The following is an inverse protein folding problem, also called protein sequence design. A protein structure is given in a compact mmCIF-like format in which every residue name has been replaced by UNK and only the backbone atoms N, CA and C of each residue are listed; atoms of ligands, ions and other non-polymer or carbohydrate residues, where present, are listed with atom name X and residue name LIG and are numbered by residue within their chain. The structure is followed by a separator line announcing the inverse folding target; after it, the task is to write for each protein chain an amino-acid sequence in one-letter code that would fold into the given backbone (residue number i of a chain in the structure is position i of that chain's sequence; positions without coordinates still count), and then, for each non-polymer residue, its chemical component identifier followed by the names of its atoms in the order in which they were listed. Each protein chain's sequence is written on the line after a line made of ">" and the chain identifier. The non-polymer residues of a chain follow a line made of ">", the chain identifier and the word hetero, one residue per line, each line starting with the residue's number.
data_IF_476226962719
#
_entry.id   IF_476226962719
#
_cell.length_a   1.000
_cell.length_b   1.000
_cell.length_c   1.000
_cell.angle_alpha   90.00
_cell.angle_beta   90.00
_cell.angle_gamma   90.00
#
_symmetry.space_group_name_H-M   'P 1'
#
loop_
_entity.id
_entity.type
_entity.pdbx_description
1 polymer ?
#
# COMPACT_ATOMS: atom_id res chain seq x y z
N UNK A 1 44.29 14.38 -17.01
CA UNK A 1 42.99 14.73 -16.62
C UNK A 1 42.54 13.51 -15.89
N UNK A 2 41.89 13.58 -14.87
CA UNK A 2 41.12 12.17 -14.36
C UNK A 2 39.88 12.42 -14.61
N UNK A 3 39.06 12.23 -15.54
CA UNK A 3 37.57 12.10 -15.85
C UNK A 3 36.99 11.87 -14.38
N UNK A 4 36.11 12.78 -13.53
CA UNK A 4 35.49 12.30 -12.65
C UNK A 4 34.01 11.95 -13.18
N UNK A 5 33.86 10.76 -13.38
CA UNK A 5 33.16 9.58 -13.60
C UNK A 5 31.67 9.57 -13.27
N UNK A 6 30.75 10.35 -13.91
CA UNK A 6 29.51 10.93 -13.14
C UNK A 6 28.48 9.37 -13.03
N UNK A 7 28.26 9.06 -12.27
CA UNK A 7 27.12 7.88 -12.17
C UNK A 7 25.79 7.83 -11.23
N UNK A 8 25.14 7.03 -11.39
CA UNK A 8 23.75 7.08 -10.89
C UNK A 8 24.25 6.90 -9.00
N UNK A 9 24.75 6.03 -8.92
CA UNK A 9 25.66 5.75 -7.31
C UNK A 9 25.75 7.26 -7.02
N UNK A 10 26.89 7.76 -7.78
CA UNK A 10 27.25 8.93 -6.94
C UNK A 10 26.19 10.20 -6.79
N UNK A 11 24.98 9.80 -7.62
CA UNK A 11 23.62 11.29 -7.29
C UNK A 11 22.88 10.82 -6.78
N UNK A 12 23.21 9.69 -5.51
CA UNK A 12 22.45 8.77 -4.69
C UNK A 12 21.51 7.93 -4.67
N UNK A 13 21.76 7.56 -6.10
CA UNK A 13 20.12 6.21 -6.56
C UNK A 13 20.96 4.82 -7.08
N UNK A 14 20.87 3.85 -6.21
CA UNK A 14 21.10 2.39 -5.86
C UNK A 14 20.66 1.12 -6.65
N UNK A 15 20.58 1.21 -8.33
CA UNK A 15 20.26 0.40 -8.92
C UNK A 15 20.45 -1.31 -8.49
N UNK A 16 21.42 -1.74 -8.27
CA UNK A 16 21.74 -2.77 -7.71
C UNK A 16 20.97 -3.17 -6.49
N UNK A 17 20.57 -1.88 -5.43
CA UNK A 17 19.50 -2.70 -4.06
C UNK A 17 18.32 -2.99 -4.89
N UNK A 18 17.67 -1.98 -5.70
CA UNK A 18 16.32 -1.61 -6.66
C UNK A 18 16.12 -2.93 -7.15
N UNK A 19 17.19 -3.36 -7.63
CA UNK A 19 17.16 -4.66 -8.74
C UNK A 19 16.59 -6.16 -7.59
N UNK A 20 17.59 -5.97 -6.15
CA UNK A 20 17.72 -6.78 -5.18
C UNK A 20 15.91 -6.79 -4.68
N UNK A 21 15.45 -5.58 -4.67
CA UNK A 21 14.10 -5.12 -4.09
C UNK A 21 13.48 -6.06 -5.36
N UNK A 22 12.86 -5.51 -6.31
CA UNK A 22 11.75 -6.08 -7.21
C UNK A 22 12.34 -7.92 -7.40
N UNK A 23 13.62 -8.49 -7.47
CA UNK A 23 13.68 -9.80 -7.18
C UNK A 23 13.05 -10.20 -6.11
N UNK A 24 13.36 -9.77 -4.62
CA UNK A 24 12.59 -10.18 -3.94
C UNK A 24 11.00 -10.37 -3.63
N UNK A 25 10.32 -9.05 -4.45
CA UNK A 25 8.60 -8.83 -4.65
C UNK A 25 8.51 -9.78 -5.62
N UNK A 26 9.13 -10.05 -6.84
CA UNK A 26 8.74 -11.12 -7.75
C UNK A 26 8.58 -12.82 -7.08
N UNK A 27 9.29 -13.06 -5.93
CA UNK A 27 9.55 -14.17 -5.51
C UNK A 27 8.63 -14.54 -4.57
N UNK A 28 8.36 -13.85 -3.52
CA UNK A 28 7.28 -13.64 -2.51
C UNK A 28 6.06 -12.87 -2.68
N UNK A 29 5.37 -12.98 -4.30
CA UNK A 29 3.99 -12.26 -4.25
C UNK A 29 3.40 -13.17 -4.85
N UNK A 30 1.98 -13.34 -4.44
CA UNK A 30 1.05 -14.86 -5.16
C UNK A 30 0.70 -15.49 -4.05
N UNK A 31 -0.46 -16.29 -4.25
CA UNK A 31 -1.08 -17.23 -3.15
C UNK A 31 -0.05 -18.67 -3.43
N UNK A 32 0.74 -19.01 -4.11
CA UNK A 32 1.54 -20.54 -4.23
C UNK A 32 2.97 -20.04 -3.78
N UNK A 33 3.83 -18.80 -3.56
CA UNK A 33 4.89 -18.78 -3.70
C UNK A 33 5.84 -18.84 -4.41
N UNK A 34 4.39 -18.78 -6.15
CA UNK A 34 5.65 -18.69 -7.43
C UNK A 34 5.88 -17.64 -8.11
N UNK A 35 6.78 -17.32 -8.48
CA UNK A 35 7.11 -16.60 -9.20
C UNK A 35 6.29 -15.59 -10.05
N UNK A 36 5.49 -14.55 -9.62
CA UNK A 36 4.52 -13.92 -10.13
C UNK A 36 5.59 -13.29 -11.26
N UNK A 37 5.36 -13.55 -12.84
CA UNK A 37 5.78 -13.38 -14.27
C UNK A 37 5.38 -11.33 -14.00
N UNK A 38 4.48 -11.37 -13.47
CA UNK A 38 3.78 -9.63 -14.13
C UNK A 38 4.95 -8.76 -13.10
N UNK A 39 5.70 -9.11 -12.49
CA UNK A 39 6.19 -8.24 -11.67
C UNK A 39 7.62 -8.22 -12.30
N UNK A 40 7.65 -6.68 -12.30
CA UNK A 40 9.43 -6.38 -13.27
C UNK A 40 9.12 -6.32 -14.85
N UNK A 41 8.24 -6.17 -14.90
CA UNK A 41 7.69 -5.66 -16.21
C UNK A 41 6.65 -4.13 -16.48
N UNK A 42 6.75 -3.52 -17.71
CA UNK A 42 6.34 -2.44 -17.66
C UNK A 42 4.38 -2.21 -17.41
N UNK A 43 3.35 -3.52 -17.43
CA UNK A 43 2.51 -3.66 -16.93
C UNK A 43 1.63 -5.16 -16.20
N UNK A 44 0.92 -5.15 -16.01
CA UNK A 44 0.52 -6.29 -15.34
C UNK A 44 -0.76 -6.58 -16.28
N UNK A 45 -0.51 -8.01 -16.89
CA UNK A 45 -2.17 -8.76 -17.60
C UNK A 45 -2.59 -9.38 -16.49
N UNK A 46 -4.10 -8.89 -15.89
CA UNK A 46 -4.75 -9.78 -15.38
C UNK A 46 -5.97 -10.11 -16.18
N UNK A 47 -6.84 -11.58 -15.82
CA UNK A 47 -8.25 -12.22 -16.36
C UNK A 47 -8.89 -11.30 -15.41
N UNK A 48 -10.26 -10.93 -16.26
CA UNK A 48 -11.54 -10.53 -15.88
C UNK A 48 -11.99 -12.14 -15.85
N UNK A 49 -12.60 -11.65 -14.61
CA UNK A 49 -13.46 -13.25 -13.89
C UNK A 49 -14.44 -13.43 -14.94
N UNK A 50 -15.02 -14.64 -15.30
CA UNK A 50 -16.22 -14.80 -16.11
C UNK A 50 -17.29 -15.06 -15.41
N UNK A 51 -17.86 -14.67 -14.38
CA UNK A 51 -18.82 -15.31 -12.92
C UNK A 51 -19.59 -13.74 -12.90
N UNK A 52 -19.27 -12.78 -13.83
CA UNK A 52 -19.81 -11.89 -13.72
C UNK A 52 -20.91 -11.44 -15.21
N UNK A 53 -22.01 -10.80 -15.43
CA UNK A 53 -23.25 -10.81 -16.08
C UNK A 53 -22.76 -9.61 -16.77
N UNK A 54 -23.04 -8.43 -15.86
CA UNK A 54 -22.32 -6.89 -16.62
C UNK A 54 -21.28 -6.31 -15.85
N UNK A 55 -20.00 -6.84 -15.87
CA UNK A 55 -19.44 -6.21 -14.75
C UNK A 55 -18.40 -4.95 -15.41
N UNK A 56 -18.60 -4.14 -13.94
CA UNK A 56 -17.90 -2.63 -13.86
C UNK A 56 -17.02 -2.44 -13.19
N UNK A 57 -15.67 -2.13 -13.84
CA UNK A 57 -14.53 -1.91 -12.92
C UNK A 57 -14.53 -0.52 -12.05
N UNK A 58 -14.09 -1.23 -10.91
CA UNK A 58 -14.16 -0.15 -9.81
C UNK A 58 -12.90 0.18 -9.36
N UNK A 59 -11.93 1.70 -8.99
CA UNK A 59 -10.77 1.41 -8.93
C UNK A 59 -10.55 2.90 -7.50
N UNK A 60 -9.73 2.18 -7.06
CA UNK A 60 -9.59 3.34 -5.89
C UNK A 60 -7.87 3.80 -5.80
N UNK A 61 -7.70 4.92 -5.60
CA UNK A 61 -5.99 5.27 -4.63
C UNK A 61 -6.04 5.72 -3.64
N UNK A 62 -5.24 5.54 -2.55
CA UNK A 62 -4.98 6.06 -1.04
C UNK A 62 -3.52 5.67 -0.99
N UNK A 63 -3.15 6.96 0.24
CA UNK A 63 -2.11 6.35 0.79
C UNK A 63 -2.10 6.42 2.68
N UNK A 64 -0.73 5.55 2.92
CA UNK A 64 -1.05 5.89 4.35
C UNK A 64 -1.28 7.06 5.51
N UNK A 65 -0.41 8.09 4.52
CA UNK A 65 -0.58 9.70 5.45
C UNK A 65 0.62 9.57 6.26
N UNK A 66 0.24 10.41 7.19
CA UNK A 66 0.98 11.10 8.63
C UNK A 66 1.35 9.88 9.83
N UNK A 67 0.16 8.56 9.43
CA UNK A 67 0.75 7.45 10.32
C UNK A 67 2.21 7.01 9.82
N UNK A 68 2.77 6.73 8.64
CA UNK A 68 4.13 6.51 8.08
C UNK A 68 5.09 6.96 9.14
N UNK A 69 5.17 8.36 9.93
CA UNK A 69 5.91 8.91 10.75
C UNK A 69 5.82 8.26 12.31
N UNK A 70 4.81 7.30 12.71
CA UNK A 70 5.05 6.92 13.68
C UNK A 70 5.93 5.61 13.33
N UNK A 71 5.14 4.74 12.31
CA UNK A 71 6.05 3.54 12.10
C UNK A 71 7.34 4.06 11.82
N UNK A 72 7.99 4.81 11.08
CA UNK A 72 9.18 5.89 11.43
C UNK A 72 9.76 5.47 12.84
N UNK A 73 9.52 6.42 13.58
CA UNK A 73 9.86 6.22 14.75
C UNK A 73 9.45 4.91 15.70
N UNK A 74 9.18 4.30 15.44
CA UNK A 74 8.78 2.77 15.79
C UNK A 74 9.62 1.60 15.15
N UNK A 75 10.20 2.39 14.04
CA UNK A 75 10.55 1.25 13.04
C UNK A 75 9.84 -0.12 12.91
N UNK A 76 8.24 0.03 12.81
CA UNK A 76 7.72 -0.82 12.41
C UNK A 76 7.48 -0.77 11.05
N UNK A 77 7.54 -1.72 10.03
CA UNK A 77 6.59 -1.65 8.89
C UNK A 77 5.65 -2.73 8.17
N UNK A 78 5.92 -3.68 8.90
CA UNK A 78 4.52 -4.94 7.92
C UNK A 78 3.51 -4.81 8.42
N UNK A 79 3.00 -3.54 9.07
CA UNK A 79 1.63 -3.57 9.93
C UNK A 79 1.11 -2.41 8.63
N UNK A 80 1.41 -1.26 8.27
CA UNK A 80 1.40 0.01 7.26
C UNK A 80 1.04 -0.83 6.30
N UNK A 81 2.01 -1.27 5.67
CA UNK A 81 1.63 -2.29 4.33
C UNK A 81 0.21 -2.49 4.51
N UNK A 82 -0.44 -3.33 5.47
CA UNK A 82 -1.83 -3.70 5.49
C UNK A 82 -2.61 -2.55 5.67
N UNK A 83 -2.53 -1.93 5.90
CA UNK A 83 -3.36 -0.66 6.51
C UNK A 83 -3.60 0.59 4.82
N UNK A 84 -2.43 -0.23 4.03
CA UNK A 84 -2.59 1.04 2.86
C UNK A 84 -3.65 -0.12 1.54
N UNK A 85 -3.03 -1.50 1.60
CA UNK A 85 -4.09 -2.36 1.12
C UNK A 85 -5.63 -1.96 1.60
N UNK A 86 -5.95 -2.35 2.83
CA UNK A 86 -7.18 -2.16 3.62
C UNK A 86 -7.78 -0.63 3.07
N UNK A 87 -6.89 0.58 3.46
CA UNK A 87 -7.45 1.64 2.60
C UNK A 87 -8.00 1.83 1.45
N UNK A 88 -7.16 1.09 0.37
CA UNK A 88 -7.70 1.09 -0.90
C UNK A 88 -8.89 0.43 -1.41
N UNK A 89 -9.04 -1.06 -0.65
CA UNK A 89 -10.17 -1.82 -0.33
C UNK A 89 -11.20 -1.88 -0.33
N UNK A 90 -11.24 -1.07 0.93
CA UNK A 90 -12.47 -0.10 1.47
C UNK A 90 -13.08 0.30 0.88
N UNK A 91 -12.75 1.30 -0.21
CA UNK A 91 -13.18 2.07 -0.54
C UNK A 91 -13.98 1.56 -2.21
N UNK A 92 -13.47 0.38 -2.62
CA UNK A 92 -13.79 -0.70 -3.61
C UNK A 92 -15.00 -1.78 -2.70
N UNK A 93 -15.07 -1.85 -1.56
CA UNK A 93 -16.03 -2.35 -0.78
C UNK A 93 -17.44 -1.88 0.05
N UNK A 94 -17.15 0.04 -0.42
CA UNK A 94 -18.45 0.01 0.13
C UNK A 94 -19.23 0.85 -1.53
N UNK A 95 -18.54 0.43 -2.37
CA UNK A 95 -19.25 0.43 -4.19
C UNK A 95 -19.74 -1.00 -4.68
N UNK A 96 -20.09 -2.30 -3.84
CA UNK A 96 -20.14 -3.16 -3.83
C UNK A 96 -19.01 -4.29 -4.34
N UNK A 97 -17.96 -3.58 -4.97
CA UNK A 97 -16.97 -3.97 -5.40
C UNK A 97 -16.29 -5.51 -4.92
N UNK A 98 -15.57 -6.50 -5.79
CA UNK A 98 -14.99 -7.67 -5.31
C UNK A 98 -13.27 -6.98 -5.58
N UNK A 99 -13.01 -7.02 -4.86
CA UNK A 99 -11.30 -6.86 -4.78
C UNK A 99 -10.67 -7.76 -6.05
N UNK A 100 -10.02 -7.16 -6.46
CA UNK A 100 -9.10 -8.10 -8.08
C UNK A 100 -7.99 -8.07 -7.57
N UNK A 101 -7.34 -7.03 -8.12
CA UNK A 101 -5.60 -6.82 -8.08
C UNK A 101 -5.49 -5.53 -7.19
N UNK A 102 -4.01 -5.73 -6.49
CA UNK A 102 -3.26 -4.25 -6.18
C UNK A 102 -2.39 -3.68 -6.76
N UNK A 103 -1.47 -2.66 -6.83
CA UNK A 103 -0.61 -2.08 -7.20
C UNK A 103 0.33 -0.94 -6.19
N UNK A 104 0.89 -0.89 -5.33
CA UNK A 104 1.74 -0.07 -4.93
C UNK A 104 2.69 0.86 -5.63
N UNK A 105 2.71 2.09 -4.96
CA UNK A 105 4.00 3.26 -5.62
C UNK A 105 4.81 3.68 -4.05
N UNK A 106 6.14 2.91 -3.64
CA UNK A 106 6.61 3.78 -2.72
C UNK A 106 8.20 4.68 -3.31
N UNK A 107 7.91 6.11 -2.52
CA UNK A 107 9.00 6.84 -2.83
C UNK A 107 9.81 7.18 -1.68
N UNK A 108 11.17 6.74 -1.84
CA UNK A 108 11.57 7.05 -0.40
C UNK A 108 13.09 8.07 -0.92
N UNK A 109 13.72 8.29 0.10
CA UNK A 109 15.10 8.99 -0.02
C UNK A 109 16.06 8.32 -0.67
N UNK A 110 16.21 7.03 -0.16
CA UNK A 110 17.23 6.30 -0.11
C UNK A 110 16.87 5.08 -0.04
N UNK A 111 16.97 3.96 -0.49
CA UNK A 111 16.49 2.20 -0.34
C UNK A 111 17.17 1.79 0.65
N UNK A 112 16.34 1.32 1.71
CA UNK A 112 16.67 0.36 2.42
C UNK A 112 16.25 -0.69 2.62
N UNK A 113 16.79 -1.87 1.98
CA UNK A 113 15.97 -3.45 1.78
C UNK A 113 14.88 -4.20 2.71
N UNK A 114 15.87 -3.73 4.13
CA UNK A 114 14.80 -4.36 5.81
C UNK A 114 13.41 -3.69 5.59
N UNK A 115 13.82 -2.35 5.56
CA UNK A 115 12.68 -1.44 5.56
C UNK A 115 11.76 -2.05 4.47
N UNK A 116 11.64 -2.20 3.20
CA UNK A 116 11.27 -2.32 2.26
C UNK A 116 10.80 -3.52 2.47
N UNK A 117 11.27 -4.60 2.44
CA UNK A 117 11.12 -6.13 2.60
C UNK A 117 9.91 -6.09 3.70
N UNK A 118 10.12 -5.59 4.56
CA UNK A 118 8.88 -5.50 5.94
C UNK A 118 7.71 -5.02 5.25
N UNK A 119 7.56 -4.01 4.55
CA UNK A 119 6.49 -3.08 4.44
C UNK A 119 5.87 -4.06 3.51
N UNK A 120 6.61 -4.44 2.23
CA UNK A 120 5.97 -5.81 1.30
C UNK A 120 5.46 -6.44 1.71
N UNK A 121 5.97 -7.09 2.60
CA UNK A 121 5.44 -8.40 3.20
C UNK A 121 3.68 -7.95 3.86
N UNK A 122 3.76 -7.00 4.81
CA UNK A 122 2.52 -6.15 5.27
C UNK A 122 1.46 -6.10 3.77
N UNK A 123 1.76 -5.17 2.79
CA UNK A 123 0.97 -5.12 1.38
C UNK A 123 0.60 -6.67 1.16
N UNK A 124 1.61 -7.43 0.83
CA UNK A 124 1.10 -8.84 0.39
C UNK A 124 0.15 -9.95 1.45
N UNK A 125 0.03 -9.55 2.99
CA UNK A 125 -0.42 -9.93 3.76
C UNK A 125 -1.78 -9.19 3.74
N UNK A 126 -2.54 -7.99 3.23
CA UNK A 126 -3.25 -6.97 3.43
C UNK A 126 -4.22 -7.75 1.72
N UNK A 127 -3.32 -8.42 1.01
CA UNK A 127 -4.01 -8.54 -0.20
C UNK A 127 -4.54 -10.20 -0.28
N UNK A 128 -4.01 -10.72 0.06
CA UNK A 128 -4.12 -12.11 1.21
C UNK A 128 -5.24 -12.08 1.77
N UNK A 129 -5.44 -11.03 2.83
CA UNK A 129 -7.05 -10.72 3.58
C UNK A 129 -8.16 -10.69 2.64
N UNK A 130 -7.91 -9.41 2.14
CA UNK A 130 -8.80 -8.86 1.00
C UNK A 130 -8.78 -9.86 -0.49
N UNK A 131 -8.68 -10.68 -0.46
CA UNK A 131 -8.63 -11.67 -1.45
C UNK A 131 -8.35 -11.19 -2.63
N UNK A 132 -7.21 -9.90 -3.06
CA UNK A 132 -6.96 -9.41 -4.35
C UNK A 132 -5.18 -10.02 -4.44
N UNK A 133 -4.57 -9.16 -5.54
CA UNK A 133 -3.18 -9.97 -5.92
C UNK A 133 -2.78 -8.55 -5.62
N UNK A 134 -1.18 -8.63 -5.38
CA UNK A 134 -0.37 -7.46 -5.62
C UNK A 134 0.56 -7.96 -7.50
N UNK A 135 0.42 -6.91 -8.29
CA UNK A 135 0.34 -7.66 -9.59
C UNK A 135 1.73 -6.56 -9.98
N UNK A 136 1.73 -5.54 -9.49
CA UNK A 136 2.73 -4.50 -9.97
C UNK A 136 3.06 -3.76 -9.21
N UNK A 137 3.50 -2.61 -9.20
CA UNK A 137 3.64 -1.51 -8.23
C UNK A 137 5.37 -0.77 -8.87
N UNK A 138 5.54 0.48 -8.27
CA UNK A 138 7.39 1.07 -8.50
C UNK A 138 7.62 1.73 -7.32
N UNK A 139 8.89 1.90 -7.38
CA UNK A 139 9.75 1.90 -6.44
C UNK A 139 10.64 3.45 -6.40
N UNK A 140 10.67 4.43 -6.62
CA UNK A 140 11.02 5.60 -6.61
C UNK A 140 12.26 6.25 -5.73
N UNK A 141 13.74 5.87 -6.21
CA UNK A 141 14.60 6.62 -5.25
C UNK A 141 14.80 8.03 -5.25
N UNK A 142 14.51 8.92 -4.44
CA UNK A 142 14.28 10.16 -4.86
C UNK A 142 15.37 10.68 -3.75
N UNK A 143 16.52 10.82 -3.71
CA UNK A 143 17.19 11.95 -3.60
C UNK A 143 17.45 13.22 -3.09
N UNK A 144 17.17 14.07 -2.32
CA UNK A 144 17.05 15.44 -2.47
C UNK A 144 15.54 16.02 -2.69
N UNK A 145 14.20 15.02 -2.96
CA UNK A 145 13.16 15.18 -2.56
C UNK A 145 12.43 15.05 -1.53
N UNK A 146 13.30 13.92 -0.75
CA UNK A 146 12.96 13.63 0.61
C UNK A 146 14.08 13.54 1.71
N UNK A 147 13.51 13.73 2.78
CA UNK A 147 14.85 14.17 3.48
C UNK A 147 15.36 12.75 4.13
N UNK A 148 16.43 12.75 4.62
CA UNK A 148 17.19 10.75 4.93
C UNK A 148 15.84 10.26 6.33
N UNK A 149 15.61 9.14 5.80
CA UNK A 149 14.97 8.33 6.20
C UNK A 149 13.36 8.44 5.92
N UNK A 150 12.96 9.73 5.39
CA UNK A 150 11.43 9.79 4.70
C UNK A 150 10.96 9.28 4.15
N UNK A 151 10.23 8.27 3.38
CA UNK A 151 9.46 8.08 2.33
C UNK A 151 7.84 8.21 2.67
N UNK A 152 7.06 7.68 1.29
CA UNK A 152 5.79 7.78 1.53
C UNK A 152 5.43 6.71 0.66
N UNK A 153 4.16 5.79 0.79
CA UNK A 153 3.33 4.91 0.49
C UNK A 153 1.92 5.70 -0.21
N UNK A 154 1.43 4.84 -1.45
CA UNK A 154 0.03 5.28 -1.83
C UNK A 154 0.02 3.29 -2.65
N UNK A 155 -1.85 3.34 -3.00
CA UNK A 155 -1.64 2.14 -3.51
C UNK A 155 -2.55 2.11 -4.42
N UNK A 156 -2.86 1.33 -5.37
CA UNK A 156 -4.07 1.31 -5.94
C UNK A 156 -4.54 0.30 -6.10
N UNK A 157 -5.96 0.12 -6.22
CA UNK A 157 -6.93 -0.89 -6.07
C UNK A 157 -7.74 -1.09 -7.09
N UNK A 158 -7.94 -2.39 -7.74
CA UNK A 158 -8.89 -2.25 -8.73
C UNK A 158 -9.69 -3.33 -8.59
N UNK A 159 -11.48 -3.16 -8.57
CA UNK A 159 -11.84 -4.38 -8.28
C UNK A 159 -13.31 -4.65 -9.39
N UNK A 160 -14.06 -5.19 -9.39
CA UNK A 160 -15.23 -5.74 -10.38
C UNK A 160 -16.80 -5.75 -9.76
N UNK A 161 -17.78 -5.21 -10.08
CA UNK A 161 -18.86 -5.65 -9.43
C UNK A 161 -19.69 -5.69 -10.38
N UNK A 162 -21.05 -6.30 -10.74
CA UNK A 162 -21.96 -6.76 -11.79
C UNK A 162 -22.63 -5.22 -11.54
N UNK A 163 -23.13 -4.71 -12.28
CA UNK A 163 -23.84 -3.37 -12.54
C UNK A 163 -25.13 -3.31 -11.83
N UNK A 164 -25.99 -4.34 -11.25
CA UNK A 164 -27.11 -4.33 -10.64
C UNK A 164 -26.90 -4.32 -9.12
N UNK A 165 -25.47 -4.87 -8.72
CA UNK A 165 -25.13 -5.43 -7.42
C UNK A 165 -24.60 -3.68 -6.74
N UNK A 166 -24.03 -2.88 -7.42
CA UNK A 166 -23.53 -1.45 -7.23
C UNK A 166 -24.11 -1.05 -6.17
N UNK A 167 -23.50 -0.78 -5.04
CA UNK A 167 -24.11 -0.12 -3.77
C UNK A 167 -24.45 1.32 -4.06
N UNK A 168 -25.74 1.44 -3.89
CA UNK A 168 -26.40 3.12 -4.27
C UNK A 168 -26.64 3.63 -2.81
N UNK A 169 -25.70 4.99 -2.38
CA UNK A 169 -27.55 5.81 -1.30
C UNK A 169 -28.89 5.72 -1.54
N UNK A 170 -29.16 6.13 -2.92
CA UNK A 170 -30.45 6.22 -2.95
C UNK A 170 -31.22 5.38 -2.79
N UNK A 171 -30.65 4.38 -2.75
CA UNK A 171 -31.57 2.38 -2.11
C UNK A 171 -31.65 2.51 -0.67
N UNK A 172 -30.90 3.18 0.43
CA UNK A 172 -31.26 3.48 1.76
C UNK A 172 -32.93 3.91 1.91
N UNK A 173 -32.98 3.10 3.15
CA UNK A 173 -34.99 4.22 3.16
C UNK A 173 -34.73 4.29 4.91
N UNK A 174 -35.46 5.10 5.37
CA UNK A 174 -35.83 5.39 7.63
C UNK A 174 -35.38 4.10 7.81
N UNK A 175 -36.37 2.95 7.74
CA UNK A 175 -36.63 2.01 8.39
C UNK A 175 -35.14 0.55 8.10
N UNK A 176 -34.20 1.09 7.41
CA UNK A 176 -32.50 0.10 7.20
C UNK A 176 -32.21 -0.28 8.99
N UNK A 177 -31.63 -1.12 9.15
CA UNK A 177 -30.79 -1.50 10.32
C UNK A 177 -29.23 -0.95 9.79
N UNK A 178 -28.84 0.15 10.85
CA UNK A 178 -27.48 0.18 11.24
C UNK A 178 -26.83 -0.79 11.74
N UNK A 179 -25.45 -1.44 11.09
CA UNK A 179 -24.78 -2.27 12.07
C UNK A 179 -23.15 -1.42 12.17
N UNK A 180 -23.14 -1.77 13.72
CA UNK A 180 -21.63 -1.16 13.77
C UNK A 180 -20.77 -2.39 14.61
N UNK A 181 -19.82 -2.12 14.05
CA UNK A 181 -18.23 -3.24 14.16
C UNK A 181 -17.52 -2.63 15.30
N UNK A 182 -17.14 -2.61 15.95
CA UNK A 182 -16.08 -2.56 17.17
C UNK A 182 -14.73 -1.92 16.55
N UNK A 183 -14.07 -0.89 17.11
CA UNK A 183 -12.75 -0.18 16.59
C UNK A 183 -11.98 -1.19 17.73
N UNK A 184 -10.93 -1.92 16.98
CA UNK A 184 -9.37 -2.43 17.94
C UNK A 184 -8.74 -0.97 18.28
N UNK A 185 -9.03 0.31 18.41
CA UNK A 185 -8.41 1.35 18.22
C UNK A 185 -8.06 2.23 17.45
N UNK A 186 -7.72 2.94 17.13
CA UNK A 186 -6.90 4.11 16.30
C UNK A 186 -7.01 3.24 14.97
N UNK A 187 -6.94 3.40 13.33
CA UNK A 187 -6.72 2.49 12.11
C UNK A 187 -5.83 3.42 11.10
N UNK A 188 -6.62 3.63 10.68
CA UNK A 188 -5.36 4.41 9.35
C UNK A 188 -5.59 6.16 8.83
N UNK A 189 -6.64 6.56 9.81
CA UNK A 189 -6.69 7.94 9.60
C UNK A 189 -6.72 8.79 10.81
N UNK A 190 -6.46 10.11 10.79
CA UNK A 190 -6.48 10.78 12.27
C UNK A 190 -5.44 11.10 12.62
N UNK A 191 -4.25 10.90 11.93
CA UNK A 191 -2.77 10.28 12.78
C UNK A 191 -1.61 11.94 12.78
N UNK A 192 -2.57 12.96 11.75
CA UNK A 192 -1.91 14.40 12.15
C UNK A 192 -2.23 14.83 13.76
N UNK A 193 -3.61 14.54 14.13
CA UNK A 193 -4.22 14.98 15.50
C UNK A 193 -3.65 14.06 16.09
N UNK A 194 -3.44 12.95 16.31
CA UNK A 194 -2.55 11.93 17.32
C UNK A 194 -1.25 12.47 17.96
N UNK A 195 -0.75 12.61 16.16
CA UNK A 195 1.37 12.66 16.13
C UNK A 195 0.75 13.88 17.10
N UNK A 196 0.06 15.37 17.33
CA UNK A 196 0.06 16.73 17.86
C UNK A 196 -0.16 16.16 19.15
N UNK A 197 -1.08 15.62 19.49
CA UNK A 197 -1.37 15.10 20.91
C UNK A 197 -0.34 14.30 21.10
N UNK A 198 0.33 13.33 21.10
CA UNK A 198 1.72 12.75 21.47
C UNK A 198 2.44 13.91 21.89
N UNK A 199 3.22 14.43 20.53
CA UNK A 199 3.97 16.18 21.32
C UNK A 199 3.64 16.69 22.32
N UNK A 200 2.31 17.05 22.18
CA UNK A 200 1.67 17.93 23.38
C UNK A 200 1.73 17.46 24.78
N UNK A 201 1.84 15.69 24.78
CA UNK A 201 1.48 15.43 25.99
C UNK A 201 3.36 14.85 26.35
N UNK A 202 3.93 14.72 25.57
CA UNK A 202 4.98 14.60 25.51
C UNK A 202 5.20 12.71 25.51
N UNK A 203 4.54 12.12 24.89
CA UNK A 203 4.62 10.61 25.16
C UNK A 203 5.29 9.53 24.54
N UNK A 204 6.21 9.23 24.87
CA UNK A 204 6.83 8.55 24.51
C UNK A 204 6.99 6.94 24.06
N UNK A 205 6.50 6.95 23.01
CA UNK A 205 6.03 5.49 22.13
C UNK A 205 6.88 4.40 22.38
N UNK A 206 8.29 4.85 22.95
CA UNK A 206 8.93 3.36 23.17
C UNK A 206 8.87 3.21 24.80
N UNK A 207 8.19 3.81 25.44
CA UNK A 207 8.14 3.45 26.64
C UNK A 207 7.32 3.71 27.53
N UNK A 208 6.11 4.13 26.77
CA UNK A 208 5.19 4.00 27.41
C UNK A 208 3.75 3.94 26.49
N UNK A 209 3.95 2.53 25.83
CA UNK A 209 2.78 1.31 24.99
C UNK A 209 3.78 0.26 25.37
#
# INVERSE_FOLDING_TARGET
>A
MKYNKFTYQKSGVNISEADKFVNFISKNTGKKKRKNKNIGGFGSISNIPKNFKNPKIVASTDGVGTKIEIANQLNKFNTIGIDLVAMCVNDLIVQGAKPLIFLDYISINKINLKKLKALINGVNKGCDISGCVLVGGETAEMPGTYSKNKFDIAGFAVGIVDEKKIINKNKIKNNDLILAVPSSGTHSNGYSLIRYILKKKKINLKKDI
#
